data_IF_919215778790
#
_entry.id   IF_919215778790
#
_cell.length_a   1.000
_cell.length_b   1.000
_cell.length_c   1.000
_cell.angle_alpha   90.00
_cell.angle_beta   90.00
_cell.angle_gamma   90.00
#
_symmetry.space_group_name_H-M   'P 1'
#
loop_
_entity.id
_entity.type
_entity.pdbx_description
1 polymer ?
#
# COMPACT_ATOMS: atom_id res chain seq x y z
N UNK A 1 -3.22 3.10 -21.52
CA UNK A 1 -2.48 4.01 -20.48
C UNK A 1 -1.44 5.25 -21.46
N UNK A 2 -0.24 4.57 -21.69
CA UNK A 2 0.62 5.16 -22.46
C UNK A 2 0.32 6.07 -23.44
N UNK A 3 -0.31 5.35 -24.13
CA UNK A 3 -1.18 6.38 -25.47
C UNK A 3 -2.05 7.27 -25.10
N UNK A 4 -2.43 7.33 -24.38
CA UNK A 4 -3.75 8.49 -23.98
C UNK A 4 -2.64 9.98 -23.02
N UNK A 5 -2.20 9.04 -22.14
CA UNK A 5 -1.12 10.18 -21.04
C UNK A 5 -0.50 11.22 -22.60
N UNK A 6 0.31 9.98 -23.23
CA UNK A 6 0.88 11.26 -24.56
C UNK A 6 0.50 11.63 -25.13
N UNK A 7 -0.99 11.20 -25.91
CA UNK A 7 -1.88 12.21 -26.60
C UNK A 7 -2.64 13.49 -25.87
N UNK A 8 -2.34 13.37 -24.63
CA UNK A 8 -2.61 14.89 -23.66
C UNK A 8 -1.57 15.72 -23.67
N UNK A 9 -0.58 15.17 -23.52
CA UNK A 9 0.84 15.69 -23.33
C UNK A 9 0.65 16.23 -24.82
N UNK A 10 1.04 15.62 -25.92
CA UNK A 10 1.47 16.27 -27.49
C UNK A 10 0.34 17.54 -27.50
N UNK A 11 -0.58 16.91 -27.43
CA UNK A 11 -1.88 17.69 -27.28
C UNK A 11 -1.89 19.23 -26.65
N UNK A 12 -1.56 19.19 -25.48
CA UNK A 12 -1.04 20.32 -24.26
C UNK A 12 0.39 21.09 -24.89
N UNK A 13 1.55 20.29 -25.65
CA UNK A 13 2.45 21.39 -26.30
C UNK A 13 1.81 21.69 -27.55
N UNK A 14 0.75 21.06 -28.47
CA UNK A 14 0.67 21.62 -29.39
C UNK A 14 -0.48 22.89 -29.43
N UNK A 15 -0.70 22.80 -28.03
CA UNK A 15 -1.53 24.08 -28.30
C UNK A 15 -0.74 25.09 -27.21
N UNK A 16 0.17 25.06 -26.95
CA UNK A 16 1.50 25.95 -25.86
C UNK A 16 0.54 26.28 -24.45
N UNK A 17 -0.45 25.39 -24.10
CA UNK A 17 -0.50 25.30 -22.50
C UNK A 17 0.75 25.19 -21.50
N UNK A 18 0.76 26.28 -20.65
CA UNK A 18 1.67 26.40 -19.57
C UNK A 18 1.17 25.89 -18.40
N UNK A 19 1.83 25.19 -16.98
CA UNK A 19 1.63 25.08 -15.70
C UNK A 19 0.49 23.34 -16.47
N UNK A 20 1.48 23.02 -17.13
CA UNK A 20 0.81 21.43 -17.66
C UNK A 20 0.88 20.38 -16.37
N UNK A 21 1.96 20.45 -15.41
CA UNK A 21 1.89 19.20 -14.28
C UNK A 21 0.62 19.57 -13.59
N UNK A 22 0.06 20.84 -13.44
CA UNK A 22 -0.77 21.16 -12.69
C UNK A 22 -1.91 20.70 -13.14
N UNK A 23 -2.63 21.03 -14.21
CA UNK A 23 -3.37 20.79 -15.03
C UNK A 23 -3.57 19.12 -15.55
N UNK A 24 -2.50 18.59 -15.43
CA UNK A 24 -2.52 17.46 -15.82
C UNK A 24 -3.64 16.54 -14.61
N UNK A 25 -2.52 16.99 -13.00
CA UNK A 25 -3.12 16.80 -11.95
C UNK A 25 -4.15 16.90 -11.50
N UNK A 26 -4.90 18.38 -11.70
CA UNK A 26 -5.87 18.31 -11.30
C UNK A 26 -7.05 17.84 -12.46
N UNK A 27 -7.04 17.88 -13.63
CA UNK A 27 -7.82 17.09 -14.66
C UNK A 27 -7.90 15.37 -14.61
N UNK A 28 -6.79 15.09 -13.63
CA UNK A 28 -6.80 13.71 -13.20
C UNK A 28 -7.99 13.19 -12.62
N UNK A 29 -8.13 14.20 -11.48
CA UNK A 29 -9.04 14.37 -10.26
C UNK A 29 -10.33 13.82 -11.20
N UNK A 30 -11.51 13.06 -10.15
CA UNK A 30 -12.73 12.83 -10.94
C UNK A 30 -13.11 11.72 -11.44
N UNK A 31 -14.07 11.47 -12.09
CA UNK A 31 -14.25 10.30 -12.52
C UNK A 31 -14.40 8.90 -11.96
N UNK A 32 -14.68 7.58 -12.21
CA UNK A 32 -15.25 6.00 -11.80
C UNK A 32 -14.05 6.38 -10.30
N UNK A 33 -14.51 5.96 -9.07
CA UNK A 33 -14.23 5.78 -8.08
C UNK A 33 -13.02 5.11 -8.09
N UNK A 34 -11.76 4.82 -8.20
CA UNK A 34 -10.63 4.30 -7.90
C UNK A 34 -10.79 3.18 -6.45
N UNK A 35 -10.23 1.78 -7.21
CA UNK A 35 -10.60 0.56 -6.25
C UNK A 35 -9.43 0.84 -4.76
N UNK A 36 -8.36 1.69 -4.84
CA UNK A 36 -7.79 2.01 -3.81
C UNK A 36 -8.61 3.18 -2.88
N UNK A 37 -8.95 4.07 -3.49
CA UNK A 37 -9.51 5.29 -3.20
C UNK A 37 -11.24 4.31 -2.42
N UNK A 38 -11.74 3.72 -2.70
CA UNK A 38 -12.78 3.11 -2.38
C UNK A 38 -12.29 1.96 -0.64
N UNK A 39 -11.42 1.82 -1.10
CA UNK A 39 -10.34 1.09 0.26
C UNK A 39 -10.42 2.50 1.23
N UNK A 40 -9.33 3.60 1.17
CA UNK A 40 -9.65 4.47 2.15
C UNK A 40 -10.86 5.10 2.59
N UNK A 41 -11.75 5.18 1.67
CA UNK A 41 -12.96 5.75 2.15
C UNK A 41 -13.94 4.93 2.56
N UNK A 42 -13.66 3.92 2.66
CA UNK A 42 -14.36 2.66 3.75
C UNK A 42 -13.48 2.34 5.08
N UNK A 43 -12.12 3.15 5.05
CA UNK A 43 -12.12 3.09 6.60
C UNK A 43 -12.30 3.97 7.23
N UNK A 44 -11.81 5.39 6.25
CA UNK A 44 -12.17 6.75 6.74
C UNK A 44 -13.80 6.68 7.30
N UNK A 45 -15.01 5.55 6.90
CA UNK A 45 -16.01 5.78 6.90
C UNK A 45 -16.55 5.17 8.58
N UNK A 46 -15.08 3.93 8.85
CA UNK A 46 -15.46 3.42 10.14
C UNK A 46 -14.99 4.62 11.22
N UNK A 47 -14.19 5.12 10.88
CA UNK A 47 -13.54 6.41 11.74
C UNK A 47 -15.00 7.13 11.68
N UNK A 48 -15.68 7.82 10.90
CA UNK A 48 -16.28 8.74 11.12
C UNK A 48 -17.66 8.01 12.24
N UNK A 49 -17.70 6.40 11.86
CA UNK A 49 -18.68 6.14 13.03
C UNK A 49 -18.11 6.29 14.48
N UNK A 50 -16.98 5.48 14.53
CA UNK A 50 -16.29 5.73 15.65
C UNK A 50 -16.13 7.46 16.99
N UNK A 51 -16.13 8.02 15.90
CA UNK A 51 -16.53 9.86 16.17
C UNK A 51 -17.75 10.19 16.31
N UNK A 52 -18.89 9.35 15.96
CA UNK A 52 -20.38 9.81 16.09
C UNK A 52 -20.44 9.26 17.51
N UNK A 53 -19.77 7.82 18.09
CA UNK A 53 -20.59 7.22 19.27
C UNK A 53 -19.19 7.30 20.01
N UNK A 54 -19.64 8.22 21.53
CA UNK A 54 -18.77 8.43 22.54
C UNK A 54 -17.92 7.02 22.98
N UNK A 55 -19.05 6.22 23.53
CA UNK A 55 -17.91 5.08 23.72
C UNK A 55 -16.99 4.31 22.77
N UNK A 56 -17.72 4.56 21.49
CA UNK A 56 -16.96 3.60 20.53
C UNK A 56 -15.14 4.58 20.59
N UNK A 57 -15.41 5.98 20.77
CA UNK A 57 -14.66 7.06 20.44
C UNK A 57 -13.76 6.46 21.40
N UNK A 58 -14.05 7.00 22.80
CA UNK A 58 -13.43 6.23 24.02
C UNK A 58 -12.72 4.76 23.85
N UNK A 59 -13.21 3.82 23.12
CA UNK A 59 -12.96 2.48 23.31
C UNK A 59 -11.25 2.24 22.37
N UNK A 60 -12.12 3.29 21.04
CA UNK A 60 -10.55 3.49 19.87
C UNK A 60 -9.41 4.27 20.08
N UNK A 61 -9.52 5.50 21.34
CA UNK A 61 -8.87 6.43 21.87
C UNK A 61 -7.42 5.42 22.85
N UNK A 62 -7.88 4.63 23.35
CA UNK A 62 -7.05 3.59 24.12
C UNK A 62 -6.50 2.22 24.37
N UNK A 63 -8.10 1.76 23.12
CA UNK A 63 -7.71 0.33 23.37
C UNK A 63 -6.68 -0.22 22.31
N UNK A 64 -5.96 -1.51 23.00
CA UNK A 64 -4.94 -1.98 21.92
C UNK A 64 -6.14 -2.37 20.80
N UNK A 65 -5.12 -2.73 19.74
CA UNK A 65 -6.08 -3.52 18.45
C UNK A 65 -6.71 -4.93 18.45
N UNK A 66 -5.92 -5.71 18.88
CA UNK A 66 -6.28 -7.27 19.34
C UNK A 66 -7.33 -7.38 20.14
N UNK A 67 -7.89 -6.65 21.48
CA UNK A 67 -8.61 -6.23 22.32
C UNK A 67 -9.71 -6.00 22.12
N UNK A 68 -10.09 -4.52 21.00
CA UNK A 68 -10.85 -3.97 20.27
C UNK A 68 -11.35 -6.00 19.74
N UNK A 69 -10.63 -5.80 18.31
CA UNK A 69 -10.99 -6.91 17.70
C UNK A 69 -11.68 -8.18 18.19
N UNK A 70 -11.49 -8.73 19.46
CA UNK A 70 -11.90 -9.53 20.36
C UNK A 70 -13.31 -9.05 20.45
N UNK A 71 -13.76 -8.40 21.13
CA UNK A 71 -14.57 -7.39 21.87
C UNK A 71 -15.61 -7.10 20.68
N UNK A 72 -15.48 -6.87 19.26
CA UNK A 72 -16.01 -6.96 18.17
C UNK A 72 -16.61 -8.35 17.37
N UNK A 73 -15.38 -9.01 17.49
CA UNK A 73 -15.81 -10.87 17.42
C UNK A 73 -16.51 -11.10 18.50
N UNK A 74 -16.78 -10.81 19.37
CA UNK A 74 -17.82 -11.06 20.64
C UNK A 74 -18.98 -10.59 20.32
N UNK A 75 -19.13 -9.71 19.26
CA UNK A 75 -20.53 -8.94 19.12
C UNK A 75 -21.29 -7.86 20.47
N UNK A 76 -19.66 -7.32 21.19
CA UNK A 76 -20.02 -6.68 22.31
C UNK A 76 -19.96 -4.64 21.37
N UNK A 77 -19.75 -5.12 20.16
CA UNK A 77 -19.67 -3.58 19.57
C UNK A 77 -20.91 -3.02 18.64
N UNK A 78 -21.53 -2.40 18.83
CA UNK A 78 -22.82 -1.81 17.74
C UNK A 78 -22.92 -2.37 16.52
N UNK A 79 -23.89 -2.99 16.36
CA UNK A 79 -23.86 -4.33 15.11
C UNK A 79 -23.58 -3.13 13.95
N UNK A 80 -24.11 -2.10 13.43
CA UNK A 80 -23.68 -1.56 12.25
C UNK A 80 -22.31 -0.80 12.18
N UNK A 81 -21.44 -0.85 13.05
CA UNK A 81 -20.11 -0.76 12.96
C UNK A 81 -19.35 -2.40 13.09
N UNK A 82 -19.71 -3.20 13.80
CA UNK A 82 -19.51 -4.39 13.22
C UNK A 82 -19.41 -5.18 11.97
N UNK A 83 -20.90 -4.63 11.40
CA UNK A 83 -21.31 -5.22 9.81
C UNK A 83 -19.91 -4.38 8.91
N UNK A 84 -19.70 -2.95 9.38
CA UNK A 84 -18.95 -2.11 8.16
C UNK A 84 -17.29 -2.75 8.45
N UNK A 85 -17.06 -3.03 9.61
CA UNK A 85 -15.65 -3.77 9.90
C UNK A 85 -15.41 -5.20 8.93
N UNK A 86 -16.53 -6.14 9.09
CA UNK A 86 -16.48 -7.24 8.42
C UNK A 86 -16.87 -7.41 6.86
N UNK A 87 -17.55 -6.24 6.31
CA UNK A 87 -17.37 -5.39 4.76
C UNK A 87 -16.27 -5.26 4.60
N UNK A 88 -15.74 -4.35 5.10
CA UNK A 88 -14.38 -4.01 4.56
C UNK A 88 -13.53 -5.04 4.68
N UNK A 89 -13.19 -6.03 5.97
CA UNK A 89 -11.84 -6.84 5.64
C UNK A 89 -12.67 -7.87 4.34
N UNK A 90 -13.55 -8.19 4.06
CA UNK A 90 -14.36 -9.10 2.91
C UNK A 90 -13.93 -8.66 1.62
N UNK A 91 -14.06 -7.09 1.47
CA UNK A 91 -14.18 -6.58 0.26
C UNK A 91 -12.52 -6.59 -0.21
N UNK A 92 -12.03 -6.27 1.12
CA UNK A 92 -10.72 -5.14 0.72
C UNK A 92 -9.23 -6.12 1.21
N UNK A 93 -9.92 -7.45 1.99
CA UNK A 93 -9.32 -7.38 3.25
C UNK A 93 -7.39 -8.14 2.36
N UNK A 94 -7.69 -8.62 1.21
CA UNK A 94 -6.43 -9.30 0.37
C UNK A 94 -5.38 -7.93 0.41
N UNK A 95 -6.15 -6.40 0.02
CA UNK A 95 -5.08 -5.41 -0.01
C UNK A 95 -4.20 -5.33 0.93
N UNK A 96 -2.71 -5.11 0.83
CA UNK A 96 -1.98 -4.79 1.91
C UNK A 96 -0.18 -4.51 1.50
N UNK A 97 0.39 -4.42 2.09
CA UNK A 97 1.78 -4.14 2.27
C UNK A 97 2.54 -5.34 1.38
N UNK A 98 3.22 -5.20 0.23
CA UNK A 98 3.59 -6.17 -0.44
C UNK A 98 2.47 -7.93 -0.22
N UNK A 99 1.77 -7.94 -0.72
CA UNK A 99 0.54 -8.19 -1.13
C UNK A 99 0.74 -9.20 -1.83
N UNK A 100 1.71 -9.05 -2.61
CA UNK A 100 1.75 -10.10 -3.67
C UNK A 100 2.92 -11.25 -3.24
N UNK A 101 3.53 -11.03 -1.97
CA UNK A 101 3.89 -12.21 -1.03
C UNK A 101 3.47 -12.83 -0.18
N UNK A 102 3.10 -14.65 -0.54
CA UNK A 102 2.19 -15.61 -0.76
C UNK A 102 2.53 -15.42 1.35
N UNK A 103 3.67 -15.23 1.46
CA UNK A 103 4.09 -15.60 2.96
C UNK A 103 4.25 -14.39 4.13
N UNK A 104 3.46 -13.01 3.25
CA UNK A 104 3.01 -12.08 4.22
C UNK A 104 1.78 -12.03 4.78
N UNK A 105 1.33 -11.90 5.80
CA UNK A 105 -0.25 -11.52 6.60
C UNK A 105 -0.85 -10.80 5.53
N UNK A 106 -2.36 -10.98 5.34
CA UNK A 106 -3.24 -9.57 4.88
C UNK A 106 -3.99 -9.42 5.90
N UNK A 107 -4.84 -8.26 5.67
CA UNK A 107 -6.30 -7.98 7.30
C UNK A 107 -7.47 -9.03 6.89
N UNK A 108 -6.97 -9.90 6.12
CA UNK A 108 -8.13 -11.14 6.38
C UNK A 108 -7.55 -11.88 7.18
N UNK A 109 -5.94 -11.88 7.24
CA UNK A 109 -5.28 -12.86 8.50
C UNK A 109 -5.05 -12.16 9.95
N UNK A 110 -4.78 -10.91 9.35
CA UNK A 110 -4.85 -10.47 10.60
C UNK A 110 -5.85 -9.14 10.75
N UNK A 111 -6.78 -8.96 10.85
CA UNK A 111 -7.82 -8.32 10.86
C UNK A 111 -7.57 -6.58 12.13
N UNK A 112 -7.02 -6.95 13.00
CA UNK A 112 -6.90 -5.93 14.21
C UNK A 112 -5.97 -4.74 13.14
N UNK A 113 -5.13 -5.30 12.25
CA UNK A 113 -4.78 -4.00 11.74
C UNK A 113 -5.61 -3.31 10.85
N UNK A 114 -6.80 -3.79 10.39
CA UNK A 114 -7.67 -2.99 10.30
C UNK A 114 -8.13 -1.78 11.46
N UNK A 115 -8.17 -2.29 12.80
CA UNK A 115 -8.53 -1.47 13.98
C UNK A 115 -7.73 -0.34 13.62
N UNK A 116 -6.36 -0.47 13.65
CA UNK A 116 -4.90 -0.08 14.21
C UNK A 116 -5.11 1.18 12.82
N UNK A 117 -5.77 0.76 11.63
CA UNK A 117 -5.64 1.94 10.46
C UNK A 117 -7.25 2.77 11.02
N UNK A 118 -8.57 2.02 11.61
CA UNK A 118 -9.29 3.49 11.88
C UNK A 118 -9.32 4.00 12.67
N UNK A 119 -8.07 3.32 13.68
CA UNK A 119 -7.59 4.70 15.15
C UNK A 119 -6.93 5.55 14.30
N UNK A 120 -6.09 5.36 13.24
CA UNK A 120 -5.36 6.46 13.05
C UNK A 120 -6.10 7.53 12.51
N UNK A 121 -6.99 6.76 11.25
CA UNK A 121 -8.36 7.59 10.98
C UNK A 121 -8.85 8.56 12.04
N UNK A 122 -9.59 7.70 13.00
CA UNK A 122 -10.20 8.24 13.68
C UNK A 122 -9.80 9.52 14.56
N UNK A 123 -8.32 9.69 15.02
CA UNK A 123 -7.16 10.70 14.80
C UNK A 123 -7.25 11.95 14.44
N UNK A 124 -7.92 11.41 13.09
CA UNK A 124 -7.68 12.72 12.41
C UNK A 124 -9.02 13.33 11.79
N UNK A 125 -8.86 14.87 11.55
CA UNK A 125 -10.21 15.22 11.28
C UNK A 125 -10.57 14.71 9.81
N UNK A 126 -10.76 13.98 9.60
CA UNK A 126 -10.77 13.13 7.91
C UNK A 126 -12.13 13.09 7.61
N UNK A 127 -12.79 13.06 6.83
CA UNK A 127 -14.29 12.16 6.32
C UNK A 127 -14.49 11.93 5.14
N UNK A 128 -15.34 11.42 4.43
CA UNK A 128 -15.56 10.92 3.55
C UNK A 128 -15.75 12.14 2.57
N UNK A 129 -17.23 13.10 3.02
CA UNK A 129 -17.14 14.35 2.31
C UNK A 129 -16.31 15.24 2.16
N UNK A 130 -15.61 15.36 3.33
CA UNK A 130 -14.47 16.68 2.86
C UNK A 130 -13.38 15.50 2.03
N UNK A 131 -13.16 14.52 1.76
CA UNK A 131 -11.81 13.93 0.39
C UNK A 131 -12.97 14.56 -0.66
N UNK A 132 -13.80 13.96 -0.79
CA UNK A 132 -14.97 14.10 -2.26
C UNK A 132 -15.09 15.53 -2.82
N UNK A 133 -14.98 16.18 -1.37
CA UNK A 133 -15.26 18.04 -1.58
C UNK A 133 -14.10 18.68 -2.30
N UNK A 134 -12.91 18.04 -1.49
CA UNK A 134 -11.31 18.16 -1.92
C UNK A 134 -11.23 17.57 -3.65
N UNK A 135 -11.59 16.94 -3.65
CA UNK A 135 -11.69 15.92 -5.17
C UNK A 135 -12.39 16.94 -6.39
N UNK A 136 -13.56 16.99 -6.13
CA UNK A 136 -14.06 17.69 -6.78
C UNK A 136 -13.77 19.48 -7.22
N UNK A 137 -13.66 20.02 -6.05
CA UNK A 137 -12.71 21.41 -6.20
C UNK A 137 -11.81 21.17 -6.92
N UNK A 138 -10.69 20.22 -6.65
CA UNK A 138 -9.70 20.29 -7.44
C UNK A 138 -9.92 19.93 -8.82
N UNK A 139 -10.83 19.53 -9.27
CA UNK A 139 -11.51 19.42 -10.51
C UNK A 139 -11.75 20.22 -11.44
N UNK A 140 -12.91 20.94 -10.57
CA UNK A 140 -13.30 22.14 -11.07
C UNK A 140 -12.01 22.85 -11.46
N UNK A 141 -10.78 23.30 -10.77
CA UNK A 141 -9.61 24.21 -10.73
C UNK A 141 -9.23 23.93 -11.89
N UNK A 142 -9.06 22.73 -12.08
CA UNK A 142 -8.10 22.43 -13.38
C UNK A 142 -9.18 22.65 -14.34
N UNK A 143 -10.76 22.66 -14.36
CA UNK A 143 -11.57 23.14 -15.34
C UNK A 143 -11.41 24.68 -15.67
N UNK A 144 -11.38 25.14 -14.89
CA UNK A 144 -11.32 26.73 -14.48
C UNK A 144 -9.66 26.86 -15.29
N UNK A 145 -8.82 26.92 -15.02
CA UNK A 145 -7.62 26.85 -15.59
C UNK A 145 -7.64 26.30 -17.10
N UNK A 146 -8.40 24.97 -17.71
CA UNK A 146 -8.02 24.92 -18.93
C UNK A 146 -8.99 26.04 -20.14
N UNK A 147 -9.73 26.56 -18.78
CA UNK A 147 -10.84 27.75 -19.61
C UNK A 147 -10.31 28.73 -20.00
N UNK A 148 -8.77 29.13 -18.78
CA UNK A 148 -7.91 30.46 -18.66
C UNK A 148 -7.19 30.53 -19.79
N UNK A 149 -6.44 28.98 -20.10
CA UNK A 149 -5.49 28.73 -21.11
C UNK A 149 -6.36 28.77 -22.10
N UNK A 150 -7.09 28.34 -22.84
CA UNK A 150 -8.06 28.06 -23.69
C UNK A 150 -9.15 28.86 -23.77
N UNK A 151 -9.70 30.82 -24.05
CA UNK A 151 -10.74 31.38 -23.76
C UNK A 151 -11.47 30.74 -24.43
N UNK A 152 -10.67 31.19 -25.96
CA UNK A 152 -11.62 30.94 -27.36
C UNK A 152 -11.90 29.53 -28.07
N UNK A 153 -11.24 28.44 -27.96
CA UNK A 153 -11.14 26.92 -28.54
C UNK A 153 -11.63 26.02 -27.79
N UNK A 154 -13.39 25.94 -27.66
CA UNK A 154 -13.84 25.71 -27.39
C UNK A 154 -14.20 24.08 -27.74
N UNK A 155 -13.66 23.48 -29.03
CA UNK A 155 -13.18 22.68 -29.49
C UNK A 155 -12.12 21.77 -29.11
N UNK A 156 -11.27 22.64 -29.12
CA UNK A 156 -9.70 22.10 -27.85
C UNK A 156 -9.74 21.62 -26.59
N UNK A 157 -10.53 22.33 -26.20
CA UNK A 157 -11.31 22.16 -24.83
C UNK A 157 -11.76 20.73 -24.59
N UNK A 158 -12.74 20.66 -25.37
CA UNK A 158 -13.75 19.33 -25.77
C UNK A 158 -12.61 18.14 -25.72
N UNK A 159 -11.97 18.23 -26.50
CA UNK A 159 -10.92 17.35 -27.31
C UNK A 159 -9.83 16.78 -25.77
N UNK A 160 -9.19 17.99 -25.04
CA UNK A 160 -8.66 17.69 -24.15
C UNK A 160 -9.21 16.84 -22.89
N UNK A 161 -10.83 17.30 -22.40
CA UNK A 161 -11.72 16.91 -21.52
C UNK A 161 -11.77 15.51 -22.22
N UNK A 162 -11.99 15.10 -23.74
CA UNK A 162 -12.49 13.45 -23.54
C UNK A 162 -11.04 12.70 -23.90
N UNK A 163 -9.80 12.95 -23.87
CA UNK A 163 -8.94 12.53 -23.80
C UNK A 163 -8.47 12.72 -22.36
N UNK A 164 -8.74 13.25 -20.96
CA UNK A 164 -8.78 13.17 -19.89
C UNK A 164 -9.74 12.13 -19.52
N UNK A 165 -10.69 12.11 -20.15
CA UNK A 165 -11.95 11.22 -19.81
C UNK A 165 -11.49 10.08 -20.02
N UNK A 166 -10.91 9.32 -21.17
CA UNK A 166 -10.36 8.05 -21.79
C UNK A 166 -8.89 7.61 -20.44
N UNK A 167 -8.10 8.61 -20.42
CA UNK A 167 -7.34 8.61 -19.36
C UNK A 167 -7.74 8.03 -18.01
N UNK A 168 -8.62 8.66 -17.64
CA UNK A 168 -9.17 7.90 -16.27
C UNK A 168 -9.85 6.97 -17.07
N UNK A 169 -10.60 6.51 -17.49
CA UNK A 169 -10.95 5.23 -17.92
C UNK A 169 -9.70 4.03 -17.47
N UNK A 170 -9.12 4.20 -18.34
CA UNK A 170 -7.83 3.44 -18.45
C UNK A 170 -6.92 3.97 -17.24
N UNK A 171 -6.65 4.45 -16.54
CA UNK A 171 -6.22 4.10 -15.43
C UNK A 171 -6.96 3.39 -14.28
N UNK A 172 -8.45 3.98 -14.44
CA UNK A 172 -9.09 2.56 -13.59
C UNK A 172 -9.21 1.46 -14.38
N UNK A 173 -9.13 0.93 -15.26
CA UNK A 173 -8.97 -0.53 -15.43
C UNK A 173 -7.60 -0.82 -15.57
N UNK A 174 -6.38 0.00 -15.46
CA UNK A 174 -5.15 -0.79 -14.76
C UNK A 174 -5.57 -0.67 -13.13
N UNK A 175 -5.76 0.05 -12.45
CA UNK A 175 -6.16 -0.29 -11.11
C UNK A 175 -6.78 -1.40 -10.54
N UNK A 176 -7.97 -1.27 -11.26
CA UNK A 176 -8.99 -2.52 -11.06
C UNK A 176 -8.00 -4.04 -11.41
N UNK A 177 -7.38 -3.91 -12.66
CA UNK A 177 -6.54 -5.15 -12.51
C UNK A 177 -5.09 -5.33 -11.80
N UNK A 178 -4.76 -4.27 -11.58
CA UNK A 178 -3.91 -4.52 -10.53
C UNK A 178 -4.60 -5.17 -9.14
N UNK A 179 -5.99 -4.72 -8.40
CA UNK A 179 -6.50 -5.09 -7.28
C UNK A 179 -6.72 -6.86 -7.85
N UNK A 180 -7.19 -6.79 -8.39
CA UNK A 180 -7.81 -8.55 -9.16
C UNK A 180 -7.07 -9.26 -8.88
N UNK A 181 -5.77 -8.97 -9.12
CA UNK A 181 -4.42 -9.74 -9.23
C UNK A 181 -3.88 -9.93 -7.55
N UNK A 182 -4.19 -8.51 -6.95
CA UNK A 182 -4.56 -8.73 -5.38
C UNK A 182 -4.83 -9.92 -4.46
N UNK A 183 -6.67 -9.97 -5.43
CA UNK A 183 -7.38 -10.77 -4.46
C UNK A 183 -6.73 -12.27 -5.45
N UNK A 184 -6.44 -12.54 -6.75
CA UNK A 184 -5.60 -13.50 -6.59
C UNK A 184 -4.81 -14.03 -5.78
N UNK A 185 -3.99 -13.65 -5.35
CA UNK A 185 -2.87 -13.96 -4.22
C UNK A 185 -3.36 -14.08 -3.25
N UNK A 186 -4.55 -13.34 -2.69
CA UNK A 186 -4.97 -13.56 -1.20
C UNK A 186 -5.54 -14.88 -1.34
N UNK A 187 -6.52 -15.22 -2.57
CA UNK A 187 -7.11 -16.92 -2.57
C UNK A 187 -6.20 -17.59 -2.48
N UNK A 188 -4.46 -17.42 -3.43
CA UNK A 188 -3.76 -17.97 -3.69
C UNK A 188 -3.27 -18.63 -2.16
N UNK A 189 -2.96 -17.46 -1.32
CA UNK A 189 -2.27 -17.63 0.12
C UNK A 189 -3.32 -18.74 0.76
N UNK A 190 -4.80 -18.04 1.00
CA UNK A 190 -5.26 -19.05 1.57
C UNK A 190 -5.23 -20.90 1.41
N UNK A 191 -5.46 -20.99 -0.17
CA UNK A 191 -5.01 -22.05 -0.29
C UNK A 191 -3.94 -22.89 0.40
N UNK A 192 -2.40 -21.74 0.54
CA UNK A 192 -1.51 -22.38 0.47
C UNK A 192 -1.20 -22.77 1.95
N UNK A 193 -1.73 -21.84 3.16
CA UNK A 193 -1.77 -22.15 4.02
C UNK A 193 -2.45 -22.90 4.52
N UNK A 194 -3.95 -23.16 3.69
CA UNK A 194 -4.78 -24.43 4.03
C UNK A 194 -3.42 -26.19 4.20
N UNK A 195 -2.84 -25.55 2.92
CA UNK A 195 -1.91 -26.76 3.03
C UNK A 195 -0.73 -27.30 4.23
N UNK A 196 -0.49 -25.79 5.05
CA UNK A 196 0.84 -25.66 5.61
C UNK A 196 0.28 -26.30 6.91
N UNK A 197 -1.33 -26.15 7.36
CA UNK A 197 -1.76 -26.56 8.58
C UNK A 197 -1.69 -27.87 8.16
N UNK A 198 -2.35 -28.96 7.05
CA UNK A 198 -2.78 -29.91 6.94
C UNK A 198 -1.55 -30.44 7.10
N UNK A 199 -0.34 -30.14 6.40
CA UNK A 199 1.25 -31.15 6.47
C UNK A 199 1.97 -31.11 7.74
N UNK A 200 1.91 -29.50 8.27
CA UNK A 200 2.37 -29.90 9.78
C UNK A 200 1.33 -31.45 10.74
N UNK A 201 0.18 -31.21 10.67
CA UNK A 201 -1.16 -31.75 11.05
C UNK A 201 -0.61 -33.41 10.68
N UNK A 202 -0.11 -33.53 9.79
CA UNK A 202 0.50 -34.99 9.15
C UNK A 202 2.11 -35.15 9.42
N UNK A 203 2.94 -34.61 10.39
CA UNK A 203 4.24 -34.32 11.16
C UNK A 203 5.33 -34.61 9.85
N UNK A 204 4.56 -33.94 8.75
CA UNK A 204 5.46 -33.73 7.23
C UNK A 204 6.32 -32.48 7.60
N UNK A 205 5.93 -31.54 8.31
CA UNK A 205 5.99 -29.98 8.31
C UNK A 205 6.65 -29.73 9.66
N UNK A 206 7.45 -29.06 10.72
CA UNK A 206 7.30 -28.75 11.93
C UNK A 206 6.85 -28.04 12.01
N UNK A 207 6.47 -26.54 11.25
CA UNK A 207 5.22 -25.74 11.28
C UNK A 207 4.42 -25.39 10.30
N UNK A 208 3.31 -24.72 10.42
CA UNK A 208 2.46 -24.49 9.05
C UNK A 208 2.78 -23.14 8.51
N UNK A 209 3.62 -22.48 8.95
CA UNK A 209 4.19 -21.41 8.45
C UNK A 209 5.55 -22.01 7.15
N UNK A 210 5.67 -22.77 7.78
CA UNK A 210 7.25 -23.86 6.71
C UNK A 210 6.63 -23.95 5.44
N UNK A 211 5.70 -24.16 5.09
CA UNK A 211 5.02 -24.13 3.87
C UNK A 211 5.73 -23.17 2.67
N UNK A 212 5.70 -21.61 3.63
CA UNK A 212 6.29 -20.77 2.69
C UNK A 212 7.89 -20.56 1.93
N UNK A 213 8.32 -21.49 2.98
CA UNK A 213 9.72 -21.84 2.43
C UNK A 213 9.92 -23.11 1.40
N UNK A 214 9.00 -23.51 1.05
CA UNK A 214 8.63 -24.21 -0.40
C UNK A 214 8.69 -24.01 -1.53
N UNK A 215 9.07 -24.46 -3.14
CA UNK A 215 8.73 -24.17 -3.90
C UNK A 215 6.97 -24.80 -4.34
N UNK A 216 6.39 -24.18 -5.48
CA UNK A 216 5.33 -24.87 -5.60
C UNK A 216 5.84 -26.67 -6.31
N UNK A 217 6.59 -26.50 -6.72
CA UNK A 217 6.90 -27.82 -7.79
C UNK A 217 7.40 -29.05 -6.19
N UNK A 218 7.84 -28.52 -5.17
CA UNK A 218 8.15 -29.39 -4.00
C UNK A 218 6.65 -29.66 -3.45
N UNK A 219 5.86 -28.78 -3.10
CA UNK A 219 5.02 -28.66 -2.35
C UNK A 219 3.40 -29.81 -2.92
N UNK A 220 3.69 -29.39 -4.72
CA UNK A 220 2.51 -30.45 -5.30
C UNK A 220 3.50 -31.59 -5.63
N UNK A 221 4.79 -31.88 -5.51
CA UNK A 221 5.40 -33.08 -5.79
C UNK A 221 5.01 -33.72 -5.08
N UNK A 222 5.42 -33.68 -3.92
CA UNK A 222 4.97 -34.11 -2.54
C UNK A 222 3.62 -34.84 -2.54
N UNK A 223 2.66 -34.12 -2.90
CA UNK A 223 1.49 -34.39 -2.76
C UNK A 223 1.33 -35.58 -3.51
N UNK A 224 1.56 -35.20 -5.44
CA UNK A 224 1.61 -36.34 -6.39
C UNK A 224 2.24 -36.90 -5.89
N UNK A 225 3.34 -37.47 -5.47
CA UNK A 225 4.51 -38.52 -5.16
C UNK A 225 5.16 -38.26 -6.17
N UNK A 226 5.27 -36.87 -6.81
CA UNK A 226 6.53 -36.92 -8.11
C UNK A 226 8.09 -35.98 -7.38
N UNK A 227 7.55 -35.82 -5.80
CA UNK A 227 8.93 -35.35 -5.55
C UNK A 227 10.41 -35.61 -5.27
N UNK A 228 11.05 -34.51 -5.18
CA UNK A 228 12.45 -34.70 -5.51
C UNK A 228 12.78 -35.87 -4.01
N UNK A 229 12.50 -34.89 -3.01
CA UNK A 229 12.50 -35.42 -1.65
C UNK A 229 11.32 -35.62 -0.99
N UNK A 230 11.14 -36.38 0.01
CA UNK A 230 10.29 -36.55 0.95
C UNK A 230 10.28 -35.68 2.35
N UNK A 231 11.85 -35.39 2.64
CA UNK A 231 12.10 -34.55 3.75
C UNK A 231 11.55 -33.03 3.32
N UNK A 232 10.40 -32.22 3.46
CA UNK A 232 10.19 -31.04 2.94
C UNK A 232 10.47 -30.87 4.35
N UNK A 233 10.42 -31.04 5.73
CA UNK A 233 10.58 -29.90 7.34
C UNK A 233 12.07 -29.82 6.90
N UNK A 234 13.20 -30.81 6.49
CA UNK A 234 14.52 -30.22 6.38
C UNK A 234 15.15 -29.20 4.90
N UNK A 235 14.27 -28.98 3.95
CA UNK A 235 14.17 -28.17 3.27
C UNK A 235 14.08 -26.63 3.80
N UNK A 236 12.80 -26.91 4.14
CA UNK A 236 12.24 -25.26 4.67
C UNK A 236 13.41 -25.21 5.96
N UNK A 237 13.71 -25.81 6.71
CA UNK A 237 14.55 -25.63 8.28
C UNK A 237 16.17 -24.95 6.91
N UNK A 238 16.55 -25.62 5.85
CA UNK A 238 17.77 -25.27 5.11
C UNK A 238 17.33 -23.55 5.06
N UNK A 239 16.12 -23.31 4.16
CA UNK A 239 15.98 -22.05 3.33
C UNK A 239 15.79 -20.95 4.69
N UNK A 240 15.33 -21.41 5.66
CA UNK A 240 15.01 -20.27 7.25
C UNK A 240 16.42 -19.83 7.23
N UNK A 241 17.60 -20.76 7.53
CA UNK A 241 19.09 -20.28 7.89
C UNK A 241 19.38 -19.30 6.64
N UNK A 242 19.14 -19.89 5.55
CA UNK A 242 19.65 -19.15 4.56
C UNK A 242 19.13 -17.75 4.60
N UNK A 243 17.96 -17.40 4.80
CA UNK A 243 17.29 -16.34 4.50
C UNK A 243 18.06 -15.81 5.91
N UNK A 244 17.93 -16.11 6.97
CA UNK A 244 18.76 -15.51 8.18
C UNK A 244 19.82 -14.78 7.92
N UNK A 245 20.87 -15.91 7.46
CA UNK A 245 22.32 -15.30 6.71
C UNK A 245 21.87 -14.26 5.89
N UNK A 246 20.98 -14.18 4.70
CA UNK A 246 20.98 -13.12 3.42
C UNK A 246 20.10 -12.08 4.31
N UNK A 247 19.49 -11.98 5.43
CA UNK A 247 19.20 -10.81 6.01
C UNK A 247 20.27 -9.80 6.51
N UNK A 248 21.14 -10.77 7.25
CA UNK A 248 22.10 -10.39 7.65
C UNK A 248 23.35 -9.33 6.93
N UNK A 249 23.46 -10.26 5.68
CA UNK A 249 24.63 -9.34 4.81
C UNK A 249 24.06 -8.56 3.38
N UNK A 250 22.68 -8.56 3.46
CA UNK A 250 21.73 -7.85 2.23
C UNK A 250 21.91 -6.19 2.89
N UNK A 251 22.65 -5.55 2.18
CA UNK A 251 22.95 -4.07 2.25
C UNK A 251 21.65 -3.76 0.84
N UNK A 252 20.67 -2.91 0.73
CA UNK A 252 19.95 -2.63 -0.27
C UNK A 252 20.64 -1.73 -0.80
N UNK A 253 20.77 -2.25 -2.41
CA UNK A 253 21.71 -1.71 -3.22
C UNK A 253 20.89 -0.11 -3.23
N UNK A 254 21.67 1.09 -3.15
CA UNK A 254 21.36 2.13 -2.78
C UNK A 254 20.21 3.03 -3.96
N UNK A 255 20.74 2.28 -5.61
CA UNK A 255 19.64 2.67 -6.41
C UNK A 255 19.30 1.15 -7.40
N UNK A 256 17.92 0.87 -7.34
CA UNK A 256 17.31 0.34 -8.87
C UNK A 256 17.05 1.56 -9.71
N UNK A 257 18.07 1.98 -10.05
CA UNK A 257 17.89 2.56 -11.65
C UNK A 257 18.30 1.92 -12.66
N UNK A 258 17.84 2.23 -13.85
CA UNK A 258 18.77 1.93 -15.07
C UNK A 258 19.93 2.74 -15.30
N UNK A 259 21.25 2.32 -14.68
CA UNK A 259 22.51 3.16 -14.47
C UNK A 259 23.11 2.39 -15.78
N UNK A 260 23.82 3.34 -16.83
CA UNK A 260 25.04 2.91 -17.36
C UNK A 260 25.75 1.34 -17.05
N UNK A 261 26.37 0.68 -18.03
CA UNK A 261 26.99 -0.59 -17.68
C UNK A 261 27.96 -0.17 -16.46
N UNK A 262 28.15 -1.05 -15.70
CA UNK A 262 28.72 -1.31 -14.28
C UNK A 262 30.39 -0.91 -14.40
N UNK A 263 30.80 -0.68 -13.55
CA UNK A 263 31.94 -0.36 -12.56
C UNK A 263 31.97 -0.32 -11.12
N UNK A 264 32.04 -1.65 -10.32
CA UNK A 264 32.21 -1.93 -8.85
C UNK A 264 33.12 -0.40 -8.34
N UNK A 265 32.79 0.12 -7.27
CA UNK A 265 33.59 0.62 -6.00
C UNK A 265 32.93 0.83 -5.02
N UNK A 266 33.20 -0.46 -3.62
CA UNK A 266 32.67 0.86 -2.74
C UNK A 266 33.68 1.81 -2.36
N UNK A 267 33.62 3.08 -2.52
CA UNK A 267 33.52 4.32 -1.12
C UNK A 267 33.35 4.49 -0.29
N UNK A 268 34.20 3.56 0.38
CA UNK A 268 33.70 3.58 2.17
C UNK A 268 33.52 5.46 2.09
N UNK A 269 32.30 5.32 2.92
CA UNK A 269 31.66 6.96 3.63
C UNK A 269 33.04 7.16 5.09
N UNK A 270 33.47 7.96 4.49
CA UNK A 270 34.38 8.28 5.64
C UNK A 270 33.40 8.97 6.41
N UNK A 271 33.71 8.69 7.99
CA UNK A 271 32.83 9.51 8.94
C UNK A 271 33.42 11.14 8.74
N UNK A 272 32.42 11.75 9.00
CA UNK A 272 33.16 13.63 8.91
C UNK A 272 34.11 13.42 10.34
N UNK A 273 35.34 13.75 10.03
CA UNK A 273 36.34 14.16 10.78
C UNK A 273 36.15 15.52 11.12
N UNK A 274 35.83 16.31 12.55
CA UNK A 274 35.97 17.80 13.12
C UNK A 274 36.92 17.87 13.15
N UNK A 275 37.50 19.16 12.45
CA UNK A 275 38.91 19.64 13.10
C UNK A 275 38.74 20.95 12.36
N UNK A 276 39.13 21.89 12.44
CA UNK A 276 40.05 23.12 13.83
C UNK A 276 39.77 24.13 13.20
N UNK A 277 39.69 25.25 14.01
CA UNK A 277 40.21 25.91 15.15
C UNK A 277 40.64 27.39 14.98
N UNK A 278 40.70 28.71 15.23
CA UNK A 278 41.37 29.46 15.78
C UNK A 278 40.53 30.48 16.82
N UNK A 279 41.27 30.56 17.85
CA UNK A 279 41.55 31.28 18.79
C UNK A 279 41.18 32.84 18.65
N UNK A 280 41.24 33.54 19.75
CA UNK A 280 41.56 33.32 21.62
C UNK A 280 41.21 34.74 22.33
N UNK A 281 41.49 34.38 23.47
CA UNK A 281 41.54 35.40 24.60
C UNK A 281 39.94 35.58 25.21
N UNK A 282 39.76 35.28 26.66
CA UNK A 282 41.41 34.87 27.83
C UNK A 282 40.16 35.61 28.96
N UNK A 283 40.18 35.52 30.19
CA UNK A 283 39.99 35.46 31.38
C UNK A 283 38.91 34.95 32.07
N UNK A 284 38.87 34.39 33.08
CA UNK A 284 39.57 34.30 34.31
C UNK A 284 38.44 33.69 35.70
N UNK A 285 38.64 32.95 36.28
CA UNK A 285 37.95 31.48 36.98
C UNK A 285 37.09 32.23 38.34
N UNK A 286 36.05 32.00 38.52
CA UNK A 286 35.64 31.39 40.35
C UNK A 286 34.34 30.90 40.47
N UNK A 287 34.08 29.47 41.12
CA UNK A 287 33.73 28.83 41.65
C UNK A 287 32.39 29.22 42.00
N UNK A 288 31.15 28.49 42.13
CA UNK A 288 31.08 27.49 42.94
C UNK A 288 29.67 26.30 42.06
#
# INVERSE_FOLDING_TARGET
>A
MVLFHKAVELAMDRWGIDEQDTLFSQLLCGGRQLKGAEIALSAVHLAEQVRADTALHDLFLTGQPHAIWDRLAAGELPLQFTEGVHRHVERYGDRGIAELKLEKSNLRDNPWELIRLVQQYTASDLTVTAMEEVERATRLAGEALLHSKLPRARLRRAVLLALFDRLRTTLYYREAGRYMRSELFGYSKHIIRALGVELHRRDVLDDPQDVFFLDLDELFGFIDGTGSTRDLAGVAALRKRDLEKSRAQLHPAASFGPGPGGEGRPTGAAAPAGGRSTEADGHGPVDQ
#
